data_IF_398982634564
#
_entry.id   IF_398982634564
#
_cell.length_a   1.000
_cell.length_b   1.000
_cell.length_c   1.000
_cell.angle_alpha   90.00
_cell.angle_beta   90.00
_cell.angle_gamma   90.00
#
_symmetry.space_group_name_H-M   'P 1'
#
loop_
_entity.id
_entity.type
_entity.pdbx_description
1 polymer ?
#
# COMPACT_ATOMS: atom_id res chain seq x y z
N UNK A 1 -12.60 0.01 -11.89
CA UNK A 1 -10.89 -0.23 -11.65
C UNK A 1 -11.16 0.12 -10.38
N UNK A 2 -10.59 -0.64 -9.12
CA UNK A 2 -10.82 -0.50 -7.56
C UNK A 2 -9.79 -1.35 -7.14
N UNK A 3 -8.95 -0.45 -6.12
CA UNK A 3 -8.09 -0.87 -5.35
C UNK A 3 -8.84 -0.87 -4.18
N UNK A 4 -9.28 -2.05 -4.03
CA UNK A 4 -9.86 -2.69 -2.63
C UNK A 4 -9.04 -2.67 -1.51
N UNK A 5 -9.10 -1.92 -0.51
CA UNK A 5 -8.15 -2.13 0.60
C UNK A 5 -8.65 -3.31 1.10
N UNK A 6 -8.51 -4.70 1.13
CA UNK A 6 -8.00 -5.80 1.81
C UNK A 6 -7.97 -5.10 3.20
N UNK A 7 -9.19 -5.14 4.25
CA UNK A 7 -9.23 -4.59 5.39
C UNK A 7 -7.88 -5.55 5.97
N UNK A 8 -6.65 -4.38 6.55
CA UNK A 8 -5.83 -4.96 7.02
C UNK A 8 -6.59 -5.38 8.44
N UNK A 9 -6.14 -6.86 9.20
CA UNK A 9 -7.12 -7.90 10.18
C UNK A 9 -6.02 -6.64 11.02
N UNK A 10 -6.76 -5.75 12.14
CA UNK A 10 -6.33 -5.45 13.04
C UNK A 10 -5.18 -6.37 12.98
N UNK A 11 -4.40 -5.73 13.32
CA UNK A 11 -3.02 -6.79 13.46
C UNK A 11 -3.18 -7.11 14.83
N UNK A 12 -2.85 -8.60 14.82
CA UNK A 12 -2.72 -9.06 16.16
C UNK A 12 -2.42 -8.58 17.26
N UNK A 13 -3.20 -7.99 18.33
CA UNK A 13 -2.61 -7.05 19.18
C UNK A 13 -1.34 -7.54 20.06
N UNK A 14 -1.29 -8.90 19.58
CA UNK A 14 0.04 -9.72 20.25
C UNK A 14 1.69 -9.51 19.40
N UNK A 15 0.99 -8.86 18.36
CA UNK A 15 2.11 -8.93 17.67
C UNK A 15 2.80 -7.28 17.22
N UNK A 16 4.23 -7.23 17.85
CA UNK A 16 4.72 -5.72 18.06
C UNK A 16 4.86 -5.18 16.17
N UNK A 17 4.72 -6.23 15.26
CA UNK A 17 4.39 -5.34 14.09
C UNK A 17 2.92 -5.61 13.50
N UNK A 18 2.40 -4.76 12.30
CA UNK A 18 1.08 -4.97 11.54
C UNK A 18 1.33 -6.07 10.28
N UNK A 19 0.51 -6.47 10.14
CA UNK A 19 0.65 -7.25 8.95
C UNK A 19 -0.31 -6.48 8.01
N UNK A 20 -0.50 -5.82 6.92
CA UNK A 20 -0.75 -5.48 6.03
C UNK A 20 -0.58 -5.96 3.99
N UNK A 21 -1.64 -6.79 4.02
CA UNK A 21 -1.83 -7.44 2.48
C UNK A 21 -2.55 -6.43 1.18
N UNK A 22 -1.44 -5.65 0.45
CA UNK A 22 -2.10 -4.58 -0.45
C UNK A 22 -1.85 -5.58 -1.87
N UNK A 23 -3.34 -5.30 -2.10
CA UNK A 23 -3.58 -6.10 -3.67
C UNK A 23 -3.93 -5.22 -4.55
N UNK A 24 -3.25 -4.74 -6.10
CA UNK A 24 -3.64 -3.95 -6.45
C UNK A 24 -3.98 -4.92 -7.98
N UNK A 25 -4.88 -3.99 -8.92
CA UNK A 25 -5.39 -4.59 -9.94
C UNK A 25 -5.66 -2.94 -10.83
N UNK A 26 -4.67 -2.91 -11.78
CA UNK A 26 -4.74 -1.80 -12.59
C UNK A 26 -5.64 -1.96 -13.83
N UNK A 27 -6.31 -3.18 -14.05
CA UNK A 27 -6.88 -3.18 -14.79
C UNK A 27 -6.38 -3.36 -16.54
N UNK A 28 -6.61 -3.23 -17.48
CA UNK A 28 -6.09 -2.81 -18.90
C UNK A 28 -4.95 -2.12 -19.21
N UNK A 29 -5.30 -0.87 -18.53
CA UNK A 29 -3.86 -0.28 -18.50
C UNK A 29 -2.87 -0.65 -18.15
N UNK A 30 -2.05 0.43 -18.59
CA UNK A 30 -0.38 -0.10 -18.32
C UNK A 30 -0.20 -0.25 -16.90
N UNK A 31 1.17 -0.93 -17.12
CA UNK A 31 1.95 -1.20 -15.52
C UNK A 31 2.01 -0.18 -14.71
N UNK A 32 1.13 -0.24 -13.20
CA UNK A 32 1.19 0.26 -12.27
C UNK A 32 2.22 0.67 -11.30
N UNK A 33 2.78 1.80 -11.44
CA UNK A 33 3.38 1.53 -9.93
C UNK A 33 3.04 1.80 -8.69
N UNK A 34 3.30 1.12 -7.71
CA UNK A 34 2.98 0.97 -6.09
C UNK A 34 3.98 1.69 -5.27
N UNK A 35 3.87 2.67 -5.16
CA UNK A 35 4.63 3.41 -3.73
C UNK A 35 4.36 3.21 -2.47
N UNK A 36 4.97 3.29 -1.26
CA UNK A 36 4.99 3.74 0.03
C UNK A 36 5.58 5.05 0.51
N UNK A 37 4.78 5.72 0.59
CA UNK A 37 4.90 6.60 2.04
C UNK A 37 4.91 6.38 3.35
N UNK A 38 6.30 6.36 3.99
CA UNK A 38 6.18 6.24 5.78
C UNK A 38 6.39 7.29 6.58
N UNK A 39 5.60 7.83 7.34
CA UNK A 39 5.25 9.16 8.05
C UNK A 39 6.02 10.63 7.03
N UNK A 40 6.81 10.92 7.05
CA UNK A 40 7.40 11.95 6.16
C UNK A 40 8.68 12.01 5.63
N UNK A 41 9.24 10.40 5.69
CA UNK A 41 9.99 10.19 4.35
C UNK A 41 9.26 10.06 3.25
N UNK A 42 10.66 9.93 2.20
CA UNK A 42 10.33 9.99 1.05
C UNK A 42 9.42 8.82 0.40
N UNK A 43 8.89 8.80 -0.82
CA UNK A 43 8.58 8.11 -1.37
C UNK A 43 9.06 6.49 -1.93
N UNK A 44 8.60 5.38 -1.38
CA UNK A 44 9.42 4.41 -2.13
C UNK A 44 8.50 3.50 -2.78
N UNK A 45 9.15 2.94 -4.20
CA UNK A 45 8.57 2.25 -5.06
C UNK A 45 8.86 0.59 -4.96
N UNK A 46 7.59 0.23 -4.19
CA UNK A 46 7.89 -1.56 -3.60
C UNK A 46 7.57 -2.54 -4.70
N UNK A 47 6.48 -2.32 -5.82
CA UNK A 47 6.72 -2.69 -6.48
C UNK A 47 5.92 -2.15 -8.02
N UNK A 48 6.10 -2.32 -9.37
CA UNK A 48 6.09 -2.50 -10.29
C UNK A 48 5.09 -3.28 -11.14
N UNK A 49 3.90 -3.21 -11.43
CA UNK A 49 2.95 -4.22 -12.36
C UNK A 49 1.48 -3.92 -12.55
N UNK A 50 0.71 -4.79 -12.98
CA UNK A 50 -0.67 -4.23 -13.87
C UNK A 50 -1.05 -4.92 -12.85
N UNK A 51 -0.89 -5.79 -11.76
CA UNK A 51 -1.46 -6.49 -11.27
C UNK A 51 -0.94 -7.08 -9.88
N UNK A 52 -1.08 -7.14 -8.70
CA UNK A 52 -0.35 -8.00 -7.81
C UNK A 52 -0.83 -7.67 -6.56
N UNK A 53 -0.30 -8.69 -5.67
CA UNK A 53 -0.33 -9.08 -4.23
C UNK A 53 1.11 -8.63 -3.39
N UNK A 54 1.08 -7.86 -2.52
CA UNK A 54 2.26 -7.42 -1.98
C UNK A 54 2.21 -7.64 -0.27
N UNK A 55 2.63 -8.56 0.96
CA UNK A 55 2.38 -8.82 2.05
C UNK A 55 3.20 -7.53 2.97
N UNK A 56 2.94 -6.81 3.58
CA UNK A 56 3.69 -5.92 4.53
C UNK A 56 3.39 -6.61 6.03
N UNK A 57 4.40 -6.78 6.29
CA UNK A 57 4.50 -7.37 7.80
C UNK A 57 5.53 -6.27 8.67
N UNK A 58 5.86 -4.93 8.18
CA UNK A 58 7.03 -4.42 8.96
C UNK A 58 5.84 -3.11 8.92
N UNK A 59 4.85 -3.30 9.42
CA UNK A 59 3.92 -2.21 9.76
C UNK A 59 4.48 -1.70 11.44
N UNK A 60 4.70 -0.86 11.77
CA UNK A 60 5.21 -0.25 13.09
C UNK A 60 4.30 0.56 13.83
N UNK A 61 4.27 0.47 14.81
CA UNK A 61 3.32 1.51 15.79
C UNK A 61 3.63 2.56 15.48
N UNK A 62 2.79 3.84 16.04
CA UNK A 62 3.24 5.61 15.97
C UNK A 62 3.45 5.97 14.25
N UNK A 63 3.57 4.90 13.46
CA UNK A 63 3.89 4.99 11.59
C UNK A 63 2.58 5.20 11.27
N UNK A 64 2.38 6.01 10.13
CA UNK A 64 1.15 6.20 8.73
C UNK A 64 2.24 5.81 7.83
N UNK A 65 1.92 4.60 7.15
CA UNK A 65 2.33 4.18 5.59
C UNK A 65 1.42 4.28 5.29
N UNK A 66 1.34 5.37 3.69
CA UNK A 66 0.83 5.81 2.39
C UNK A 66 0.97 5.30 1.44
N UNK A 67 0.01 3.99 1.09
CA UNK A 67 0.47 3.59 -0.52
C UNK A 67 -0.39 4.10 -1.19
N UNK A 68 0.36 4.78 -2.34
CA UNK A 68 -0.07 5.10 -3.44
C UNK A 68 0.29 4.77 -5.05
N UNK A 69 -0.79 4.12 -5.53
CA UNK A 69 -0.69 3.41 -6.97
C UNK A 69 -0.95 4.44 -7.97
N UNK A 70 -0.07 4.65 -8.77
CA UNK A 70 0.07 5.90 -9.65
C UNK A 70 -0.32 4.53 -10.91
N UNK A 71 -0.91 5.14 -12.33
CA UNK A 71 -0.67 4.79 -13.60
C UNK A 71 0.69 5.37 -14.64
N UNK A 72 0.96 4.20 -15.44
CA UNK A 72 2.01 4.37 -16.17
C UNK A 72 2.20 6.30 -16.21
N UNK A 73 3.41 6.39 -16.01
CA UNK A 73 4.17 7.68 -16.09
C UNK A 73 3.81 8.47 -15.09
N UNK A 74 3.62 8.35 -13.56
CA UNK A 74 3.29 8.85 -12.52
C UNK A 74 2.64 9.90 -12.73
N UNK A 75 1.33 9.86 -13.87
CA UNK A 75 0.48 10.99 -14.31
C UNK A 75 -1.03 11.03 -13.78
N UNK A 76 -1.59 9.97 -13.04
CA UNK A 76 -2.56 9.78 -12.35
C UNK A 76 -2.50 8.65 -11.36
N UNK A 77 -2.67 9.54 -10.14
CA UNK A 77 -3.31 8.56 -8.89
C UNK A 77 -4.15 7.53 -8.91
N UNK A 78 -4.16 6.35 -9.25
CA UNK A 78 -4.91 5.22 -9.14
C UNK A 78 -6.07 5.10 -7.97
N UNK A 79 -5.19 4.99 -7.03
CA UNK A 79 -5.88 4.46 -5.63
C UNK A 79 -4.76 5.33 -4.43
N UNK A 80 -5.08 5.75 -3.42
CA UNK A 80 -4.40 6.01 -2.50
C UNK A 80 -5.02 5.40 -0.79
N UNK A 81 -4.07 4.51 -0.09
CA UNK A 81 -4.54 3.47 0.78
C UNK A 81 -3.66 4.28 2.07
N UNK A 82 -4.38 4.78 3.50
CA UNK A 82 -3.87 5.22 4.32
C UNK A 82 -3.44 4.01 5.48
N UNK A 83 -2.88 3.27 6.06
CA UNK A 83 -2.66 2.50 6.79
C UNK A 83 -1.86 2.91 8.48
N UNK A 84 -2.82 3.10 9.30
CA UNK A 84 -1.99 3.62 10.52
C UNK A 84 -2.26 2.58 10.97
N UNK A 85 -1.53 2.38 12.76
CA UNK A 85 -1.56 1.37 13.80
C UNK A 85 -2.04 2.45 15.04
N UNK A 86 -3.11 2.40 15.00
CA UNK A 86 -3.98 3.35 16.27
C UNK A 86 -3.90 2.29 17.78
N UNK A 87 -3.85 2.55 18.41
CA UNK A 87 -3.80 1.83 19.79
C UNK A 87 -5.22 1.74 20.14
#
# INVERSE_FOLDING_TARGET
MTAEPNPAPAGDPDQPLATTVITWNTGNEATGDLYVKVNRSPEFRLARARSGTLKIDWIQFDSTYQFRLYTKKHSKLLAKVDVTRDN
#
